data_IF_675650953177
#
_entry.id   IF_675650953177
#
_cell.length_a   1.000
_cell.length_b   1.000
_cell.length_c   1.000
_cell.angle_alpha   90.00
_cell.angle_beta   90.00
_cell.angle_gamma   90.00
#
_symmetry.space_group_name_H-M   'P 1'
#
loop_
_entity.id
_entity.type
_entity.pdbx_description
1 polymer ?
#
# COMPACT_ATOMS: atom_id res chain seq x y z
N UNK A 1 -20.83 20.80 1.74
CA UNK A 1 -20.68 20.05 1.00
C UNK A 1 -21.02 19.04 0.57
N UNK A 2 -20.71 18.60 -0.64
CA UNK A 2 -21.86 17.88 -1.77
C UNK A 2 -21.96 16.38 -0.78
N UNK A 3 -22.78 16.13 -1.11
CA UNK A 3 -22.98 14.53 -0.46
C UNK A 3 -21.79 13.65 -1.02
N UNK A 4 -21.93 13.56 -1.68
CA UNK A 4 -20.69 12.95 -3.13
C UNK A 4 -19.37 13.16 -2.71
N UNK A 5 -18.80 14.42 -2.18
CA UNK A 5 -17.69 14.30 -1.57
C UNK A 5 -17.24 14.11 0.13
N UNK A 6 -18.69 13.59 0.66
CA UNK A 6 -18.92 12.97 2.18
C UNK A 6 -18.39 11.46 1.97
N UNK A 7 -19.06 11.09 1.25
CA UNK A 7 -18.88 9.54 0.40
C UNK A 7 -18.05 9.33 0.02
N UNK A 8 -17.08 9.92 -0.87
CA UNK A 8 -16.11 9.53 -1.46
C UNK A 8 -14.73 9.38 -0.02
N UNK A 9 -15.24 10.38 0.92
CA UNK A 9 -13.97 10.55 1.54
C UNK A 9 -14.00 9.31 2.55
N UNK A 10 -15.88 8.98 3.14
CA UNK A 10 -15.70 7.80 3.85
C UNK A 10 -14.88 6.72 2.79
N UNK A 11 -14.79 6.66 1.98
CA UNK A 11 -14.34 5.19 0.80
C UNK A 11 -12.97 5.81 1.34
N UNK A 12 -11.98 6.33 0.84
CA UNK A 12 -10.60 6.81 0.84
C UNK A 12 -10.11 6.52 2.54
N UNK A 13 -11.07 6.71 3.81
CA UNK A 13 -10.64 6.36 5.01
C UNK A 13 -10.78 4.42 4.94
N UNK A 14 -11.81 3.72 4.69
CA UNK A 14 -11.87 2.84 4.65
C UNK A 14 -10.81 2.14 3.75
N UNK A 15 -10.50 2.54 2.46
CA UNK A 15 -9.09 2.03 2.05
C UNK A 15 -7.63 2.64 2.28
N UNK A 16 -7.72 3.47 3.03
CA UNK A 16 -6.66 3.68 4.22
C UNK A 16 -6.37 2.67 5.10
N UNK A 17 -7.33 2.36 5.67
CA UNK A 17 -7.52 1.33 6.84
C UNK A 17 -6.67 0.14 6.39
N UNK A 18 -7.08 -0.35 4.96
CA UNK A 18 -7.22 -1.29 4.76
C UNK A 18 -5.48 -1.86 3.95
N UNK A 19 -5.09 -0.85 3.98
CA UNK A 19 -3.58 -0.82 3.45
C UNK A 19 -2.53 -1.02 4.43
N UNK A 20 -2.93 0.34 5.63
CA UNK A 20 -2.34 0.11 6.94
C UNK A 20 -2.60 -1.46 7.55
N UNK A 21 -3.27 -2.04 7.34
CA UNK A 21 -4.16 -3.25 7.67
C UNK A 21 -2.94 -4.56 7.14
N UNK A 22 -3.08 -4.34 5.72
CA UNK A 22 -2.38 -5.29 4.63
C UNK A 22 -0.63 -5.45 5.46
N UNK A 23 -0.02 -4.17 5.18
CA UNK A 23 1.26 -3.14 5.20
C UNK A 23 1.93 -3.50 6.70
N UNK A 24 1.15 -3.61 7.89
CA UNK A 24 1.24 -4.89 8.91
C UNK A 24 1.70 -5.88 9.17
N UNK A 25 0.71 -6.90 8.16
CA UNK A 25 0.95 -8.33 7.56
C UNK A 25 1.98 -8.48 6.98
N UNK A 26 2.61 -7.29 6.53
CA UNK A 26 3.79 -7.15 5.83
C UNK A 26 5.20 -6.99 6.06
N UNK A 27 4.92 -6.20 7.47
CA UNK A 27 6.09 -6.52 8.41
C UNK A 27 6.90 -7.58 8.72
N UNK A 28 6.62 -8.07 9.32
CA UNK A 28 7.39 -9.44 9.96
C UNK A 28 8.41 -9.80 8.61
N UNK A 29 8.51 -10.28 7.40
CA UNK A 29 9.30 -10.58 6.23
C UNK A 29 10.42 -9.07 6.49
N UNK A 30 10.02 -7.80 6.50
CA UNK A 30 10.88 -6.89 5.99
C UNK A 30 11.95 -6.65 6.79
N UNK A 31 12.91 -7.38 6.76
CA UNK A 31 14.52 -7.21 7.49
C UNK A 31 15.14 -5.85 7.65
N UNK A 32 14.34 -4.85 7.55
CA UNK A 32 14.50 -3.14 7.44
C UNK A 32 15.85 -2.85 8.55
N UNK A 33 15.53 -3.65 9.59
CA UNK A 33 16.65 -3.09 10.84
C UNK A 33 18.30 -3.31 10.73
N UNK A 34 18.21 -4.76 10.84
CA UNK A 34 19.18 -5.69 11.24
C UNK A 34 20.38 -5.76 9.52
N UNK A 35 19.63 -5.58 8.33
CA UNK A 35 20.40 -6.04 7.28
C UNK A 35 20.63 -4.73 6.54
N UNK A 36 20.44 -3.41 7.63
CA UNK A 36 21.07 -2.25 7.09
C UNK A 36 22.25 -1.92 7.89
N UNK A 37 22.54 -2.49 9.16
CA UNK A 37 23.47 -2.32 9.79
C UNK A 37 24.46 -3.41 9.78
N UNK A 38 24.47 -4.17 9.05
CA UNK A 38 25.30 -5.32 9.48
C UNK A 38 26.45 -5.94 8.17
N UNK A 39 25.62 -5.22 7.22
CA UNK A 39 26.00 -5.68 5.32
C UNK A 39 25.37 -6.71 5.46
N UNK A 40 23.67 -7.10 4.24
CA UNK A 40 23.24 -8.12 4.06
C UNK A 40 24.54 -8.91 2.99
N UNK A 41 25.54 -10.19 3.86
CA UNK A 41 25.81 -10.63 3.09
C UNK A 41 25.18 -11.79 2.21
N UNK A 42 23.82 -11.48 1.97
CA UNK A 42 23.15 -12.19 0.86
C UNK A 42 22.25 -11.62 0.00
N UNK A 43 22.99 -10.35 -0.05
CA UNK A 43 22.97 -9.56 -1.42
C UNK A 43 23.43 -10.60 -2.83
N UNK A 44 22.95 -11.92 -2.75
CA UNK A 44 22.51 -12.31 -4.11
C UNK A 44 21.58 -11.83 -4.95
N UNK A 45 21.94 -10.74 -5.90
CA UNK A 45 21.63 -10.34 -6.92
C UNK A 45 20.92 -11.25 -7.96
N UNK A 46 21.26 -12.41 -8.04
CA UNK A 46 20.78 -13.69 -8.48
C UNK A 46 20.07 -15.00 -7.52
N UNK A 47 19.65 -14.03 -6.33
CA UNK A 47 18.85 -14.51 -5.82
C UNK A 47 17.67 -14.77 -6.28
N UNK A 48 16.51 -15.53 -7.41
CA UNK A 48 15.85 -15.36 -7.80
C UNK A 48 14.73 -15.96 -7.15
N UNK A 49 14.68 -15.45 -5.62
CA UNK A 49 13.31 -15.69 -4.91
C UNK A 49 12.10 -15.48 -5.44
N UNK A 50 11.64 -17.09 -5.84
CA UNK A 50 10.39 -16.34 -6.63
C UNK A 50 9.39 -16.14 -5.79
N UNK A 51 8.88 -14.84 -5.88
CA UNK A 51 7.96 -14.56 -4.59
C UNK A 51 6.48 -15.43 -5.23
N UNK A 52 6.67 -16.06 -4.07
CA UNK A 52 5.39 -17.04 -3.92
C UNK A 52 4.26 -17.34 -2.57
N UNK A 53 2.87 -17.92 -3.01
CA UNK A 53 2.07 -17.85 -2.16
C UNK A 53 1.18 -16.81 -1.72
N UNK A 54 0.61 -16.53 -0.25
CA UNK A 54 -0.05 -15.70 0.06
C UNK A 54 0.77 -13.69 -0.11
N UNK A 55 1.95 -14.01 0.10
CA UNK A 55 2.93 -13.45 0.17
C UNK A 55 3.02 -11.80 -1.33
N UNK A 56 2.89 -13.10 -2.38
CA UNK A 56 2.86 -12.25 -3.72
C UNK A 56 1.63 -11.74 -3.71
N UNK A 57 0.43 -12.25 -3.20
CA UNK A 57 -0.83 -11.98 -3.36
C UNK A 57 -1.10 -10.56 -2.72
N UNK A 58 -0.19 -10.70 -1.25
CA UNK A 58 -0.74 -9.47 -0.13
C UNK A 58 0.41 -7.97 -1.12
N UNK A 59 1.58 -8.50 -1.45
CA UNK A 59 2.34 -7.27 -2.28
C UNK A 59 1.54 -6.84 -3.31
N UNK A 60 0.71 -7.22 -4.37
CA UNK A 60 0.62 -7.06 -5.11
C UNK A 60 -1.16 -6.20 -4.38
N UNK A 61 -1.74 -6.56 -3.99
CA UNK A 61 -2.87 -6.21 -3.09
C UNK A 61 -2.20 -4.82 -2.97
N UNK A 62 -1.44 -4.52 -2.18
CA UNK A 62 -1.29 -3.41 -1.66
C UNK A 62 -0.76 -2.06 -2.41
N UNK A 63 -0.02 -2.66 -3.49
CA UNK A 63 0.27 -2.06 -4.96
C UNK A 63 -0.82 -1.09 -5.29
N UNK A 64 -1.76 -2.40 -5.43
CA UNK A 64 -3.17 -2.05 -6.44
C UNK A 64 -3.76 -0.95 -5.30
N UNK A 65 -4.46 -0.98 -4.25
CA UNK A 65 -4.68 -0.57 -3.16
C UNK A 65 -4.22 1.00 -2.84
N UNK A 66 -2.92 0.84 -2.92
CA UNK A 66 -1.99 2.55 -3.16
C UNK A 66 -2.54 3.49 -4.25
N UNK A 67 -2.26 2.64 -5.44
CA UNK A 67 -2.65 3.34 -6.98
C UNK A 67 -4.40 3.86 -6.62
N UNK A 68 -5.46 2.77 -6.20
CA UNK A 68 -6.46 2.85 -6.43
C UNK A 68 -6.75 4.39 -5.23
N UNK A 69 -6.07 4.53 -4.31
CA UNK A 69 -6.22 5.52 -2.89
C UNK A 69 -5.73 6.79 -4.35
N UNK A 70 -4.66 6.61 -4.59
CA UNK A 70 -4.16 7.85 -5.24
C UNK A 70 -5.01 8.87 -6.52
N UNK A 71 -5.13 7.19 -7.32
CA UNK A 71 -6.68 7.85 -7.92
C UNK A 71 -7.90 8.42 -7.56
N UNK A 72 -8.41 8.13 -6.34
CA UNK A 72 -9.37 8.55 -5.55
C UNK A 72 -9.27 10.05 -4.71
N UNK A 73 -8.21 10.19 -4.50
CA UNK A 73 -7.45 11.43 -3.55
C UNK A 73 -7.69 12.49 -4.60
N UNK A 74 -6.70 11.96 -6.22
CA UNK A 74 -7.29 13.24 -7.05
C UNK A 74 -8.77 13.74 -7.30
N UNK A 75 -9.49 12.50 -7.44
CA UNK A 75 -11.21 12.73 -7.96
C UNK A 75 -11.15 13.47 -6.55
N UNK A 76 -11.19 13.43 -5.37
CA UNK A 76 -12.10 13.70 -4.26
C UNK A 76 -11.30 15.56 -4.55
N UNK A 77 -10.24 15.87 -5.00
CA UNK A 77 -9.72 17.29 -5.04
C UNK A 77 -9.95 17.66 -6.06
N UNK A 78 -10.46 17.27 -7.41
CA UNK A 78 -11.59 17.95 -8.35
C UNK A 78 -12.69 18.24 -8.14
N UNK A 79 -13.30 17.15 -7.44
CA UNK A 79 -14.64 17.26 -7.23
C UNK A 79 -14.96 18.54 -5.48
N UNK A 80 -14.00 18.65 -4.86
CA UNK A 80 -14.11 19.41 -3.82
C UNK A 80 -13.60 21.12 -4.45
N UNK A 81 -13.36 21.15 -5.41
CA UNK A 81 -12.66 22.60 -6.15
C UNK A 81 -13.78 22.88 -7.63
N UNK A 82 -14.99 21.93 -7.76
CA UNK A 82 -16.34 22.03 -8.23
C UNK A 82 -17.34 22.50 -7.38
N UNK A 83 -17.35 22.41 -6.25
CA UNK A 83 -18.44 22.88 -5.68
C UNK A 83 -17.82 24.25 -4.50
#
# INVERSE_FOLDING_TARGET
>A
MKTTSVILTAILMIVSFLIIFISLLLAPDSNSFSGALVGSGDLDLFKVSKERGIKKLLKWSMYSLGILLFIFSIVLRISLQKG
#
